data_IF_313351548733
#
_entry.id   IF_313351548733
#
_cell.length_a   1.000
_cell.length_b   1.000
_cell.length_c   1.000
_cell.angle_alpha   90.00
_cell.angle_beta   90.00
_cell.angle_gamma   90.00
#
_symmetry.space_group_name_H-M   'P 1'
#
loop_
_entity.id
_entity.type
_entity.pdbx_description
1 polymer ?
#
# COMPACT_ATOMS: atom_id res chain seq x y z
N UNK A 1 45.81 17.93 0.18
CA UNK A 1 44.38 18.49 1.09
C UNK A 1 43.44 19.30 0.02
N UNK A 2 43.84 19.09 -1.61
CA UNK A 2 43.08 20.63 -2.19
C UNK A 2 41.85 19.13 -3.32
N UNK A 3 42.47 17.87 -3.57
CA UNK A 3 42.16 17.19 -4.26
C UNK A 3 40.76 16.48 -4.02
N UNK A 4 40.64 16.10 -2.70
CA UNK A 4 39.48 15.43 -1.72
C UNK A 4 38.67 16.66 -2.12
N UNK A 5 38.59 17.90 -1.27
CA UNK A 5 37.33 18.99 -1.36
C UNK A 5 37.04 18.98 -3.36
N UNK A 6 37.73 18.93 -3.94
CA UNK A 6 37.02 19.25 -5.27
C UNK A 6 36.79 18.36 -6.28
N UNK A 7 37.21 16.66 -5.23
CA UNK A 7 36.13 15.64 -5.90
C UNK A 7 34.75 15.68 -5.30
N UNK A 8 34.95 15.81 -4.07
CA UNK A 8 33.50 15.70 -3.57
C UNK A 8 32.22 17.14 -4.28
N UNK A 9 32.79 18.25 -4.24
CA UNK A 9 32.20 19.04 -5.49
C UNK A 9 31.73 18.28 -6.40
N UNK A 10 32.82 18.34 -7.06
CA UNK A 10 32.28 17.71 -8.65
C UNK A 10 31.01 16.31 -8.45
N UNK A 11 31.57 15.74 -7.48
CA UNK A 11 30.42 14.58 -6.92
C UNK A 11 28.83 14.90 -7.15
N UNK A 12 28.69 16.36 -6.11
CA UNK A 12 27.62 16.92 -5.90
C UNK A 12 27.31 17.82 -6.98
N UNK A 13 27.93 18.17 -7.52
CA UNK A 13 27.48 19.20 -8.88
C UNK A 13 26.85 17.79 -10.02
N UNK A 14 27.41 16.62 -10.17
CA UNK A 14 27.19 15.92 -10.97
C UNK A 14 25.80 15.33 -10.63
N UNK A 15 25.67 15.03 -9.26
CA UNK A 15 24.53 14.66 -8.89
C UNK A 15 23.41 15.20 -9.19
N UNK A 16 23.25 16.49 -9.02
CA UNK A 16 22.49 17.64 -9.35
C UNK A 16 22.02 17.72 -10.80
N UNK A 17 22.85 17.67 -11.37
CA UNK A 17 23.08 17.70 -13.27
C UNK A 17 22.36 16.77 -13.52
N UNK A 18 22.22 14.94 -12.89
CA UNK A 18 21.71 14.02 -13.40
C UNK A 18 20.55 13.84 -12.35
N UNK A 19 20.13 14.15 -11.68
CA UNK A 19 18.64 14.68 -11.12
C UNK A 19 17.90 15.25 -12.06
N UNK A 20 18.24 16.76 -12.16
CA UNK A 20 17.95 17.88 -13.54
C UNK A 20 17.23 16.71 -14.98
N UNK A 21 17.91 16.06 -15.22
CA UNK A 21 18.17 15.66 -16.48
C UNK A 21 17.33 13.93 -16.19
N UNK A 22 17.04 13.72 -15.18
CA UNK A 22 16.31 12.39 -14.68
C UNK A 22 14.99 13.07 -14.84
N UNK A 23 14.47 14.58 -14.41
CA UNK A 23 13.30 14.62 -14.08
C UNK A 23 12.75 15.49 -15.26
N UNK A 24 13.71 15.58 -16.25
CA UNK A 24 13.54 15.96 -17.44
C UNK A 24 12.60 15.38 -18.37
N UNK A 25 13.57 13.55 -18.05
CA UNK A 25 13.29 12.38 -18.68
C UNK A 25 11.59 11.91 -17.88
N UNK A 26 11.52 12.19 -16.96
CA UNK A 26 10.20 11.78 -16.40
C UNK A 26 9.28 12.47 -16.87
N UNK A 27 9.20 13.92 -17.50
CA UNK A 27 8.13 14.57 -17.26
C UNK A 27 8.13 14.52 -19.11
N UNK A 28 8.98 13.66 -19.88
CA UNK A 28 9.10 13.47 -21.30
C UNK A 28 8.35 12.02 -21.57
N UNK A 29 7.95 11.49 -20.10
CA UNK A 29 7.98 10.17 -20.22
C UNK A 29 8.96 8.84 -20.58
N UNK A 30 9.89 9.44 -20.83
CA UNK A 30 11.02 8.40 -21.24
C UNK A 30 11.39 7.93 -19.60
N UNK A 31 10.47 6.67 -19.31
CA UNK A 31 10.98 6.49 -17.78
C UNK A 31 12.00 5.43 -17.56
N UNK A 32 12.39 4.59 -18.91
CA UNK A 32 13.62 4.08 -18.93
C UNK A 32 14.93 4.79 -18.61
N UNK A 33 15.09 5.53 -19.22
CA UNK A 33 16.20 6.37 -19.72
C UNK A 33 16.41 7.06 -17.80
N UNK A 34 15.36 7.86 -17.55
CA UNK A 34 15.28 8.60 -16.12
C UNK A 34 15.61 7.35 -15.13
N UNK A 35 15.19 6.18 -14.94
CA UNK A 35 15.18 4.95 -14.22
C UNK A 35 16.73 4.84 -13.95
N UNK A 36 17.64 4.56 -15.11
CA UNK A 36 19.11 4.29 -15.37
C UNK A 36 19.18 5.23 -14.37
N UNK A 37 19.51 6.60 -14.78
CA UNK A 37 20.16 7.78 -14.22
C UNK A 37 19.83 7.62 -12.55
N UNK A 38 18.39 7.74 -12.39
CA UNK A 38 18.00 7.64 -11.19
C UNK A 38 19.02 6.72 -9.92
N UNK A 39 19.00 5.34 -10.67
CA UNK A 39 19.80 3.77 -10.23
C UNK A 39 21.46 4.52 -10.18
N UNK A 40 21.76 4.47 -11.21
CA UNK A 40 23.41 4.62 -11.29
C UNK A 40 23.27 5.74 -10.07
N UNK A 41 22.90 6.64 -9.52
CA UNK A 41 22.64 7.78 -8.61
C UNK A 41 22.77 7.12 -7.51
N UNK A 42 22.18 6.36 -7.23
CA UNK A 42 21.65 5.19 -6.04
C UNK A 42 23.39 4.62 -5.84
N UNK A 43 23.55 3.59 -6.68
CA UNK A 43 25.09 3.05 -6.37
C UNK A 43 25.73 4.22 -6.37
N UNK A 44 25.80 5.04 -6.84
CA UNK A 44 26.80 6.14 -7.12
C UNK A 44 27.64 7.21 -5.20
N UNK A 45 25.80 7.01 -4.65
CA UNK A 45 26.14 7.29 -3.47
C UNK A 45 26.23 6.24 -2.28
N UNK A 46 26.00 4.99 -2.38
CA UNK A 46 26.16 3.97 -1.57
C UNK A 46 27.72 3.25 -1.93
N UNK A 47 28.14 3.71 -3.29
CA UNK A 47 29.70 3.22 -2.88
C UNK A 47 30.81 4.75 -2.55
N UNK A 48 29.76 5.60 -2.39
CA UNK A 48 30.76 6.75 -1.38
C UNK A 48 31.18 6.93 -0.12
N UNK A 49 32.36 6.33 -0.10
CA UNK A 49 32.87 6.04 1.47
C UNK A 49 32.89 7.33 2.73
N UNK A 50 32.95 8.81 1.74
CA UNK A 50 32.95 9.75 2.49
C UNK A 50 31.52 10.54 2.76
N UNK A 51 30.37 9.69 2.04
CA UNK A 51 29.22 10.30 2.76
C UNK A 51 28.90 9.53 4.11
N UNK A 52 28.32 10.39 4.82
CA UNK A 52 27.83 9.42 6.40
C UNK A 52 26.34 8.97 6.03
N UNK A 53 26.12 8.07 6.69
CA UNK A 53 24.65 7.81 6.83
C UNK A 53 23.75 8.57 6.14
N UNK A 54 23.27 9.23 7.02
CA UNK A 54 22.56 10.81 7.21
C UNK A 54 22.88 11.44 5.65
N UNK A 55 23.49 11.69 4.81
CA UNK A 55 23.63 12.51 3.93
C UNK A 55 23.31 11.56 3.02
N UNK A 56 23.57 9.98 2.68
CA UNK A 56 23.18 9.40 1.64
C UNK A 56 21.59 9.15 1.77
N UNK A 57 21.52 9.17 3.04
CA UNK A 57 19.83 8.93 3.05
C UNK A 57 19.01 10.34 2.49
N UNK A 58 19.65 11.18 2.97
CA UNK A 58 19.31 12.74 1.98
C UNK A 58 19.33 12.80 0.84
N UNK A 59 20.22 12.50 -0.04
CA UNK A 59 20.32 12.15 -1.57
C UNK A 59 19.42 11.23 -1.73
N UNK A 60 19.16 10.03 -1.20
CA UNK A 60 18.57 9.09 -1.62
C UNK A 60 16.91 9.23 -1.50
N UNK A 61 16.65 10.21 -0.39
CA UNK A 61 15.41 10.67 -0.79
C UNK A 61 15.18 12.09 -1.87
N UNK A 62 16.05 12.56 -2.00
CA UNK A 62 15.98 13.32 -3.19
C UNK A 62 15.37 12.64 -5.00
N UNK A 63 15.88 11.66 -4.88
CA UNK A 63 15.56 10.58 -5.77
C UNK A 63 14.24 10.16 -5.55
N UNK A 64 13.78 9.50 -4.89
CA UNK A 64 12.33 8.87 -3.85
C UNK A 64 11.58 10.43 -4.66
N UNK A 65 11.86 11.47 -4.59
CA UNK A 65 10.65 12.33 -4.53
C UNK A 65 11.10 13.10 -5.86
N UNK A 66 11.84 12.68 -6.86
CA UNK A 66 11.89 12.92 -7.62
C UNK A 66 10.69 11.83 -8.59
N UNK A 67 10.80 10.90 -8.19
CA UNK A 67 9.52 9.78 -8.39
C UNK A 67 7.70 10.16 -8.19
N UNK A 68 8.26 10.46 -6.91
CA UNK A 68 7.07 10.75 -6.28
C UNK A 68 6.42 12.03 -6.87
N UNK A 69 7.17 13.59 -6.85
CA UNK A 69 6.83 14.78 -7.59
C UNK A 69 5.70 14.54 -9.22
N UNK A 70 6.99 13.06 -9.77
CA UNK A 70 6.19 12.96 -11.44
C UNK A 70 4.99 11.95 -11.18
N UNK A 71 4.84 11.11 -9.87
CA UNK A 71 3.36 10.10 -10.09
C UNK A 71 2.63 10.77 -9.60
N UNK A 72 2.67 11.88 -8.78
CA UNK A 72 1.48 13.28 -8.63
C UNK A 72 0.81 13.42 -9.50
N UNK A 73 1.96 13.99 -10.50
CA UNK A 73 1.50 14.76 -11.65
C UNK A 73 0.68 13.81 -12.61
N UNK A 74 0.99 12.68 -12.68
CA UNK A 74 -0.21 11.78 -13.72
C UNK A 74 -1.28 11.47 -13.03
N UNK A 75 -1.27 11.26 -11.84
CA UNK A 75 -2.53 11.37 -10.61
C UNK A 75 -3.51 12.19 -11.06
N UNK A 76 -2.65 13.63 -10.77
CA UNK A 76 -3.62 15.01 -10.81
C UNK A 76 -4.33 15.20 -12.10
N UNK A 77 -3.81 14.73 -13.46
CA UNK A 77 -4.27 14.40 -14.94
C UNK A 77 -5.89 14.07 -14.42
N UNK A 78 -6.33 13.00 -13.50
CA UNK A 78 -7.13 12.20 -13.72
C UNK A 78 -8.37 13.69 -12.81
N UNK A 79 -7.72 14.08 -12.12
CA UNK A 79 -8.31 14.90 -11.18
C UNK A 79 -9.06 16.54 -12.16
N UNK A 80 -8.29 16.90 -12.83
CA UNK A 80 -8.24 17.38 -13.92
C UNK A 80 -9.41 17.33 -15.48
N UNK A 81 -10.08 15.56 -15.16
CA UNK A 81 -10.78 15.84 -16.30
C UNK A 81 -10.33 14.63 -17.31
N UNK A 82 -8.61 14.42 -17.49
CA UNK A 82 -8.40 13.57 -18.20
C UNK A 82 -8.09 12.30 -17.89
N UNK A 83 -8.32 11.20 -18.88
CA UNK A 83 -8.12 10.03 -19.13
C UNK A 83 -6.68 9.93 -18.22
N UNK A 84 -6.52 8.89 -17.73
CA UNK A 84 -5.28 8.41 -17.02
C UNK A 84 -4.80 7.78 -18.17
N UNK A 85 -3.58 8.24 -18.48
CA UNK A 85 -2.78 7.08 -19.54
C UNK A 85 -2.34 5.67 -18.21
N UNK A 86 -2.92 4.38 -18.41
CA UNK A 86 -2.71 3.57 -17.58
C UNK A 86 -1.35 2.88 -17.78
N UNK A 87 -1.30 2.79 -19.16
CA UNK A 87 0.23 2.22 -19.45
C UNK A 87 1.31 3.01 -18.76
N UNK A 88 1.51 4.19 -19.47
CA UNK A 88 2.41 5.00 -19.11
C UNK A 88 2.46 5.49 -16.95
N UNK A 89 1.25 5.71 -16.57
CA UNK A 89 1.47 5.15 -15.03
C UNK A 89 1.65 3.96 -14.40
N UNK A 90 1.44 2.86 -14.63
CA UNK A 90 1.91 1.59 -14.29
C UNK A 90 3.44 1.45 -14.99
N UNK A 91 3.73 1.76 -15.75
CA UNK A 91 5.38 1.81 -16.60
C UNK A 91 6.23 2.50 -15.18
N UNK A 92 5.14 3.92 -15.49
CA UNK A 92 6.39 4.67 -14.21
C UNK A 92 6.33 3.95 -12.89
N UNK A 93 5.52 3.68 -12.26
CA UNK A 93 5.04 3.06 -10.85
C UNK A 93 6.09 1.52 -10.59
N UNK A 94 5.93 0.56 -11.78
CA UNK A 94 6.87 -0.76 -11.95
C UNK A 94 8.55 -0.33 -11.56
N UNK A 95 8.99 0.94 -12.08
CA UNK A 95 10.26 1.35 -12.37
C UNK A 95 10.42 2.43 -10.77
N UNK A 96 9.82 2.43 -10.63
CA UNK A 96 9.92 3.61 -8.75
C UNK A 96 9.78 2.08 -8.05
N UNK A 97 9.09 1.34 -7.67
CA UNK A 97 9.09 -0.39 -7.35
C UNK A 97 10.35 -1.16 -7.17
N UNK A 98 10.88 -0.92 -8.82
CA UNK A 98 12.23 -1.45 -8.71
C UNK A 98 13.76 -0.60 -7.95
N UNK A 99 13.40 0.60 -7.94
CA UNK A 99 14.34 1.27 -7.48
C UNK A 99 14.12 1.07 -5.68
N UNK A 100 13.03 1.01 -5.13
CA UNK A 100 12.41 0.93 -3.38
C UNK A 100 12.55 -0.31 -2.68
N UNK A 101 12.74 -1.33 -3.93
CA UNK A 101 13.17 -2.47 -3.74
C UNK A 101 14.36 -3.20 -3.58
N UNK A 102 15.26 -1.60 -3.95
CA UNK A 102 16.69 -1.73 -3.39
C UNK A 102 16.88 -1.19 -2.34
N UNK A 103 16.14 0.03 -1.81
CA UNK A 103 16.47 0.98 -0.39
C UNK A 103 15.75 -0.23 0.65
N UNK A 104 15.63 -1.35 0.64
CA UNK A 104 15.29 -2.20 1.69
C UNK A 104 14.33 -1.21 2.25
N UNK A 105 13.64 -0.33 2.07
CA UNK A 105 12.34 0.40 3.07
C UNK A 105 11.56 0.67 2.36
N UNK A 106 10.99 -0.88 3.68
CA UNK A 106 9.33 -1.78 3.55
C UNK A 106 8.47 -0.26 3.46
N UNK A 107 8.70 0.66 4.41
CA UNK A 107 7.41 0.98 4.65
C UNK A 107 7.64 2.29 4.06
N UNK A 108 8.24 2.80 3.08
CA UNK A 108 8.23 3.16 1.76
C UNK A 108 7.15 2.57 0.48
N UNK A 109 7.63 1.78 0.51
CA UNK A 109 7.31 0.82 -0.59
C UNK A 109 5.96 0.69 -0.55
N UNK A 110 5.84 -0.20 0.82
CA UNK A 110 3.62 -0.17 1.38
C UNK A 110 3.18 0.94 1.32
N UNK A 111 3.67 2.38 1.46
CA UNK A 111 2.83 3.58 1.32
C UNK A 111 2.82 3.69 -0.25
N UNK A 112 3.71 3.34 -0.78
CA UNK A 112 3.16 3.58 -2.36
C UNK A 112 2.57 2.67 -2.97
N UNK A 113 2.07 1.26 -2.53
CA UNK A 113 1.45 0.53 -3.21
C UNK A 113 -0.02 0.62 -2.94
N UNK A 114 0.13 1.36 -1.69
CA UNK A 114 -1.50 1.23 -1.12
C UNK A 114 -1.72 2.94 -2.04
N UNK A 115 -1.33 3.57 -2.14
CA UNK A 115 -1.51 4.61 -3.05
C UNK A 115 -2.11 4.02 -4.59
N UNK A 116 -1.10 2.89 -5.07
CA UNK A 116 -1.34 2.92 -6.91
C UNK A 116 -2.73 1.86 -6.14
N UNK A 117 -2.82 0.72 -5.29
CA UNK A 117 -4.16 0.07 -5.53
C UNK A 117 -5.32 0.70 -5.29
N UNK A 118 -5.09 1.81 -4.33
CA UNK A 118 -6.96 3.17 -4.27
C UNK A 118 -6.70 3.63 -6.03
N UNK A 119 -5.63 3.90 -5.95
CA UNK A 119 -5.98 4.30 -7.97
C UNK A 119 -6.53 3.66 -8.76
N UNK A 120 -6.97 2.36 -8.94
CA UNK A 120 -7.01 1.30 -9.63
C UNK A 120 -8.28 0.83 -8.76
N UNK A 121 -8.72 0.17 -7.50
CA UNK A 121 -9.88 0.00 -6.86
C UNK A 121 -10.62 1.13 -6.17
N UNK A 122 -11.44 1.88 -7.20
CA UNK A 122 -12.72 2.65 -6.17
C UNK A 122 -13.64 1.24 -5.61
N UNK A 123 -14.00 1.90 -4.83
CA UNK A 123 -15.53 1.29 -4.42
C UNK A 123 -16.75 0.84 -5.09
N UNK A 124 -16.87 1.75 -6.81
CA UNK A 124 -18.02 1.07 -7.45
C UNK A 124 -17.11 0.35 -7.77
N UNK A 125 -15.88 0.17 -8.44
CA UNK A 125 -15.15 -1.32 -9.37
C UNK A 125 -15.65 -2.52 -8.17
N UNK A 126 -15.47 -2.71 -6.88
CA UNK A 126 -15.63 -3.38 -5.81
C UNK A 126 -16.93 -4.15 -6.30
N UNK A 127 -17.28 -5.09 -6.83
CA UNK A 127 -18.67 -6.07 -7.35
C UNK A 127 -18.93 -6.25 -6.03
N UNK A 128 -20.03 -6.26 -5.30
CA UNK A 128 -20.04 -6.49 -4.33
C UNK A 128 -21.07 -8.23 -3.94
N UNK A 129 -21.11 -8.75 -5.32
CA UNK A 129 -20.79 -10.19 -5.49
C UNK A 129 -19.63 -10.45 -5.20
N UNK A 130 -18.29 -10.02 -5.92
CA UNK A 130 -16.96 -10.44 -5.94
C UNK A 130 -16.19 -10.37 -4.14
N UNK A 131 -16.73 -9.32 -3.51
CA UNK A 131 -16.44 -9.25 -2.10
C UNK A 131 -17.07 -10.44 -0.95
N UNK A 132 -18.50 -10.67 -1.53
CA UNK A 132 -19.20 -12.01 -1.20
C UNK A 132 -18.66 -12.93 -1.18
N UNK A 133 -17.90 -13.20 -2.13
CA UNK A 133 -17.20 -14.66 -2.58
C UNK A 133 -16.11 -14.85 -1.82
N UNK A 134 -15.34 -13.43 -2.09
CA UNK A 134 -13.74 -13.61 -1.33
C UNK A 134 -14.18 -13.81 0.49
N UNK A 135 -15.22 -13.02 1.03
CA UNK A 135 -15.16 -13.18 2.36
C UNK A 135 -15.36 -14.72 2.83
N UNK A 136 -16.99 -14.87 2.07
CA UNK A 136 -16.93 -16.19 2.23
C UNK A 136 -16.11 -17.39 1.81
N UNK A 137 -15.03 -17.10 1.17
CA UNK A 137 -14.24 -18.21 0.58
C UNK A 137 -13.31 -18.39 2.14
N UNK A 138 -12.86 -16.82 2.62
CA UNK A 138 -11.95 -16.97 4.06
C UNK A 138 -12.89 -17.35 5.16
N UNK A 139 -13.84 -17.32 5.06
CA UNK A 139 -14.84 -17.95 6.79
C UNK A 139 -15.01 -19.59 5.67
N UNK A 140 -15.08 -20.54 5.14
CA UNK A 140 -14.74 -21.46 4.78
C UNK A 140 -13.59 -22.11 5.39
N UNK A 141 -12.48 -20.87 5.73
CA UNK A 141 -11.17 -22.13 5.88
C UNK A 141 -10.95 -21.51 7.38
N UNK A 142 -11.59 -20.57 7.92
CA UNK A 142 -11.60 -20.19 9.58
C UNK A 142 -12.94 -21.12 10.21
N UNK A 143 -13.64 -21.72 9.22
CA UNK A 143 -14.55 -22.09 10.13
C UNK A 143 -14.04 -23.59 10.24
N UNK A 144 -12.88 -24.28 9.35
CA UNK A 144 -12.28 -25.35 9.45
C UNK A 144 -11.16 -24.91 10.98
N UNK A 145 -10.82 -24.04 10.82
CA UNK A 145 -9.75 -23.51 11.71
C UNK A 145 -10.59 -23.15 13.24
N UNK A 146 -11.79 -23.61 13.16
CA UNK A 146 -12.89 -23.18 14.79
C UNK A 146 -12.40 -21.73 15.30
N UNK A 147 -12.22 -20.63 14.21
CA UNK A 147 -12.04 -19.56 14.78
C UNK A 147 -13.09 -18.75 14.62
N UNK A 148 -14.14 -18.65 15.40
CA UNK A 148 -15.76 -18.41 14.90
C UNK A 148 -15.57 -16.81 15.34
N UNK A 149 -15.21 -16.20 16.27
CA UNK A 149 -15.17 -14.65 16.52
C UNK A 149 -14.76 -14.33 15.38
N UNK A 150 -14.05 -14.34 14.90
CA UNK A 150 -13.07 -13.99 13.78
C UNK A 150 -13.97 -14.15 12.39
N UNK A 151 -15.33 -15.22 12.40
CA UNK A 151 -16.08 -15.35 11.35
C UNK A 151 -16.90 -14.61 11.59
N UNK A 152 -17.40 -13.85 12.70
CA UNK A 152 -18.29 -13.09 13.07
C UNK A 152 -18.44 -11.74 12.55
N UNK A 153 -17.40 -11.31 12.86
CA UNK A 153 -16.59 -10.26 12.39
C UNK A 153 -16.74 -10.08 10.87
N UNK A 154 -15.91 -10.89 10.09
CA UNK A 154 -16.20 -10.66 9.20
C UNK A 154 -17.39 -11.04 8.11
N UNK A 155 -18.66 -11.86 8.77
CA UNK A 155 -19.97 -11.81 8.13
C UNK A 155 -20.30 -10.42 9.09
N UNK A 156 -20.70 -9.28 9.72
CA UNK A 156 -20.90 -8.60 10.33
C UNK A 156 -19.82 -7.12 8.76
N UNK A 157 -18.72 -7.39 8.36
CA UNK A 157 -18.12 -6.82 7.67
C UNK A 157 -19.32 -6.91 6.39
N UNK A 158 -19.00 -7.72 5.96
CA UNK A 158 -19.99 -8.49 4.71
C UNK A 158 -21.22 -7.74 4.51
N UNK A 159 -21.82 -7.78 5.59
CA UNK A 159 -23.66 -7.37 5.92
C UNK A 159 -23.38 -5.78 5.78
N UNK A 160 -22.13 -4.80 6.23
CA UNK A 160 -22.12 -3.25 5.83
C UNK A 160 -21.35 -3.52 4.87
N UNK A 161 -20.67 -3.92 4.26
CA UNK A 161 -20.06 -3.80 2.62
C UNK A 161 -21.67 -4.26 1.26
N UNK A 162 -22.32 -4.94 2.03
CA UNK A 162 -23.40 -5.56 1.03
C UNK A 162 -24.58 -4.01 1.37
N UNK A 163 -24.63 -3.30 2.52
CA UNK A 163 -25.71 -2.54 2.86
C UNK A 163 -26.98 -3.65 2.81
N UNK A 164 -26.80 -4.95 3.71
CA UNK A 164 -27.72 -5.97 3.47
C UNK A 164 -28.15 -6.91 4.93
N UNK A 165 -28.79 -6.52 5.70
CA UNK A 165 -28.67 -7.24 7.08
C UNK A 165 -29.02 -8.79 6.18
N UNK A 166 -29.41 -9.40 5.13
CA UNK A 166 -29.66 -11.10 5.09
C UNK A 166 -28.36 -11.47 5.11
N UNK A 167 -28.72 -12.80 6.60
CA UNK A 167 -27.54 -13.52 6.85
C UNK A 167 -26.87 -14.31 5.88
N UNK A 168 -25.46 -14.90 5.81
CA UNK A 168 -25.26 -15.84 5.16
C UNK A 168 -25.41 -16.90 6.07
N UNK A 169 -25.08 -18.12 4.91
CA UNK A 169 -25.04 -19.58 6.40
C UNK A 169 -23.86 -19.72 6.99
N UNK A 170 -22.36 -18.64 6.80
CA UNK A 170 -21.68 -18.46 7.84
C UNK A 170 -22.00 -17.98 8.89
N UNK A 171 -22.96 -16.70 9.03
CA UNK A 171 -23.50 -16.16 10.25
C UNK A 171 -24.17 -16.91 11.00
N UNK A 172 -24.67 -17.47 10.57
CA UNK A 172 -26.07 -18.39 10.85
C UNK A 172 -25.25 -19.18 11.67
N UNK A 173 -24.77 -20.38 11.15
CA UNK A 173 -23.68 -20.96 11.93
C UNK A 173 -23.00 -20.51 12.92
N UNK A 174 -22.34 -19.30 12.69
CA UNK A 174 -21.56 -18.67 14.09
C UNK A 174 -22.89 -18.27 15.13
N UNK A 175 -23.73 -17.64 14.76
CA UNK A 175 -24.60 -17.57 15.91
C UNK A 175 -25.79 -18.59 16.58
N UNK A 176 -25.71 -19.69 15.71
CA UNK A 176 -26.05 -20.95 16.17
C UNK A 176 -25.57 -21.22 17.61
N UNK A 177 -24.04 -21.31 16.88
CA UNK A 177 -22.72 -21.60 17.92
C UNK A 177 -23.01 -20.32 19.20
N UNK A 178 -22.93 -20.01 18.74
CA UNK A 178 -23.12 -18.13 20.05
C UNK A 178 -24.43 -18.63 20.63
N UNK A 179 -25.45 -18.91 19.85
CA UNK A 179 -26.80 -19.48 20.58
C UNK A 179 -26.80 -20.41 21.59
N UNK A 180 -25.89 -21.54 21.30
CA UNK A 180 -25.45 -22.61 22.13
C UNK A 180 -24.80 -22.17 23.20
N UNK A 181 -23.95 -21.60 23.11
CA UNK A 181 -23.32 -20.90 24.12
C UNK A 181 -24.10 -20.25 25.42
N UNK A 182 -24.69 -19.21 24.70
CA UNK A 182 -25.56 -18.45 25.57
C UNK A 182 -26.70 -19.45 26.34
N UNK A 183 -27.55 -20.20 26.03
CA UNK A 183 -28.60 -20.93 26.62
C UNK A 183 -28.08 -21.83 27.69
N UNK A 184 -26.70 -22.15 27.51
CA UNK A 184 -25.58 -22.54 28.66
C UNK A 184 -25.86 -21.43 29.96
N UNK A 185 -25.74 -20.05 29.46
CA UNK A 185 -25.95 -19.42 30.84
C UNK A 185 -27.51 -18.91 31.08
N UNK A 186 -27.47 -18.93 32.76
CA UNK A 186 -28.28 -18.31 33.38
C UNK A 186 -29.05 -17.55 33.02
N UNK A 187 -30.74 -17.37 32.41
CA UNK A 187 -31.02 -16.23 31.85
C UNK A 187 -30.39 -14.52 32.42
N UNK A 188 -30.46 -14.35 33.89
CA UNK A 188 -30.27 -13.12 34.08
C UNK A 188 -28.82 -12.57 33.63
N UNK A 189 -28.00 -13.57 33.41
CA UNK A 189 -26.64 -13.19 32.46
C UNK A 189 -26.00 -12.87 31.45
N UNK A 190 -27.59 -13.55 30.44
CA UNK A 190 -27.05 -13.66 29.23
C UNK A 190 -27.44 -12.17 28.52
N UNK A 191 -27.65 -10.94 28.56
CA UNK A 191 -27.38 -9.51 28.20
C UNK A 191 -26.33 -9.58 28.33
N UNK A 192 -25.90 -9.43 30.02
CA UNK A 192 -24.76 -8.62 30.07
C UNK A 192 -23.43 -9.91 29.53
N UNK A 193 -23.29 -10.96 29.13
CA UNK A 193 -22.60 -11.81 28.41
C UNK A 193 -22.28 -11.09 26.53
N UNK A 194 -23.42 -10.91 26.00
CA UNK A 194 -23.94 -10.50 25.18
C UNK A 194 -23.02 -9.45 24.84
N UNK A 195 -23.49 -8.47 25.71
CA UNK A 195 -22.60 -6.76 25.82
C UNK A 195 -21.26 -7.13 25.84
N UNK A 196 -21.30 -7.48 26.92
CA UNK A 196 -19.20 -8.03 26.98
C UNK A 196 -18.58 -8.46 25.73
N UNK A 197 -18.94 -8.95 25.02
CA UNK A 197 -18.90 -10.06 23.32
C UNK A 197 -18.87 -8.72 22.55
N UNK A 198 -19.91 -7.67 22.91
CA UNK A 198 -19.52 -6.87 21.68
C UNK A 198 -18.73 -5.61 22.50
N UNK A 199 -18.92 -5.49 23.78
CA UNK A 199 -17.35 -4.10 24.18
C UNK A 199 -15.86 -4.87 23.91
N UNK A 200 -15.83 -6.08 23.78
CA UNK A 200 -13.88 -7.18 23.28
C UNK A 200 -13.94 -6.82 22.13
N UNK A 201 -14.81 -6.32 21.21
CA UNK A 201 -14.67 -6.43 19.58
C UNK A 201 -13.75 -4.71 19.28
N UNK A 202 -13.58 -4.13 20.01
CA UNK A 202 -12.90 -2.98 20.07
C UNK A 202 -11.63 -3.27 19.74
#
# INVERSE_FOLDING_TARGET
MSTDFEDRKKFLSKFQENIIQARKLLQSSNHRWASKILMDLYFSIERSEWLDIQKKHQLIMIISNSWWIYLNSLSHQKSLGFDLDKIKFVDAYKRFFSFLARLDDFYLFDNFFTRLLKTFINREDLSKNGITDFINSFCQRISQEEKLLKMIELQILLMYLRESVIPTEYFQSAMEYLGRIIFKIEPGKRALFLYNIIENVN
#
